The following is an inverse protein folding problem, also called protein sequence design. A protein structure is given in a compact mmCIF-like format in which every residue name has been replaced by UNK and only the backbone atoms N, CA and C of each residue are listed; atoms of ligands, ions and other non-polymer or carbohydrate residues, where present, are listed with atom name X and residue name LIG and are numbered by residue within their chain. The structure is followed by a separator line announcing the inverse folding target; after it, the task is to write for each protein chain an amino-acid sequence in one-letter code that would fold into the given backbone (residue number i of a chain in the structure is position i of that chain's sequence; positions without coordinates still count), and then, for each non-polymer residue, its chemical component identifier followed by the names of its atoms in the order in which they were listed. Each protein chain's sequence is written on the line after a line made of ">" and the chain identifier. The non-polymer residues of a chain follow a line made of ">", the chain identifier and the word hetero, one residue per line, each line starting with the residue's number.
data_IF_844056884486
#
_entry.id   IF_844056884486
#
_cell.length_a   1.000
_cell.length_b   1.000
_cell.length_c   1.000
_cell.angle_alpha   90.00
_cell.angle_beta   90.00
_cell.angle_gamma   90.00
#
_symmetry.space_group_name_H-M   'P 1'
#
loop_
_entity.id
_entity.type
_entity.pdbx_description
1 polymer ?
#
# COMPACT_ATOMS: atom_id res chain seq x y z
N UNK A 1 -8.42 0.04 -8.61
CA UNK A 1 -8.24 -1.17 -7.83
C UNK A 1 -9.07 -1.26 -6.00
N UNK A 2 -9.42 -2.55 -6.12
CA UNK A 2 -9.72 -2.67 -4.58
C UNK A 2 -9.28 -2.35 -3.52
N UNK A 3 -9.61 -2.44 -2.19
CA UNK A 3 -8.64 -2.27 -0.88
C UNK A 3 -8.03 -3.68 -1.01
N UNK A 4 -8.44 -4.82 -1.12
CA UNK A 4 -7.81 -5.95 -0.23
C UNK A 4 -6.94 -6.14 -2.05
N UNK A 5 -7.06 -5.78 -3.18
CA UNK A 5 -5.99 -6.10 -4.11
C UNK A 5 -4.55 -5.37 -3.59
N UNK A 6 -4.86 -4.01 -3.42
CA UNK A 6 -4.11 -2.80 -2.68
C UNK A 6 -2.93 -3.42 -1.46
N UNK A 7 -4.23 -4.20 -0.88
CA UNK A 7 -3.57 -4.92 0.45
C UNK A 7 -2.24 -6.18 -0.04
N UNK A 8 -2.88 -6.83 -1.45
CA UNK A 8 -2.18 -8.33 -1.64
C UNK A 8 -0.99 -7.69 -2.34
N UNK A 9 -1.06 -5.98 -3.28
CA UNK A 9 0.29 -5.55 -4.09
C UNK A 9 1.21 -4.94 -2.86
N UNK A 10 1.01 -4.60 -1.72
CA UNK A 10 1.55 -4.41 -0.34
C UNK A 10 2.42 -4.99 0.04
N UNK A 11 1.93 -6.53 0.10
CA UNK A 11 2.74 -8.00 0.27
C UNK A 11 3.45 -8.54 -0.96
N UNK A 12 3.12 -8.20 -1.81
CA UNK A 12 3.93 -8.86 -2.88
C UNK A 12 3.81 -7.41 -4.16
N UNK A 13 4.52 -6.43 -4.01
CA UNK A 13 4.86 -5.61 -4.63
C UNK A 13 5.33 -5.79 -6.06
N UNK A 14 4.94 -5.60 -7.62
CA UNK A 14 5.43 -5.43 -8.86
C UNK A 14 6.22 -4.10 -8.64
N UNK A 15 7.53 -4.80 -8.66
CA UNK A 15 7.89 -3.37 -9.23
C UNK A 15 7.97 -2.98 -10.47
N UNK A 16 7.61 -3.73 -11.29
CA UNK A 16 8.12 -3.31 -12.89
C UNK A 16 6.77 -2.21 -13.36
N UNK A 17 5.39 -2.26 -13.09
CA UNK A 17 4.85 -1.45 -12.88
C UNK A 17 4.82 -0.09 -12.45
N UNK A 18 5.76 0.37 -11.04
CA UNK A 18 5.71 1.60 -10.50
C UNK A 18 7.11 2.19 -11.42
N UNK A 19 6.48 3.91 -11.51
CA UNK A 19 7.68 4.49 -12.34
C UNK A 19 8.71 4.76 -11.40
N UNK A 20 10.39 4.82 -12.01
CA UNK A 20 11.50 5.00 -11.08
C UNK A 20 11.15 6.06 -10.23
N UNK A 21 10.50 7.21 -10.67
CA UNK A 21 10.13 8.59 -9.82
C UNK A 21 9.53 8.22 -8.71
N UNK A 22 8.10 7.00 -8.73
CA UNK A 22 7.52 7.08 -7.86
C UNK A 22 7.83 5.99 -6.98
N UNK A 23 8.87 5.31 -7.25
CA UNK A 23 9.23 3.96 -6.19
C UNK A 23 9.83 4.53 -4.97
N UNK A 24 10.46 5.19 -4.37
CA UNK A 24 10.62 5.53 -3.34
C UNK A 24 9.38 6.29 -2.30
N UNK A 25 8.63 6.48 -2.99
CA UNK A 25 6.98 7.08 -2.20
C UNK A 25 6.13 5.67 -2.17
N UNK A 26 6.43 4.47 -3.14
CA UNK A 26 5.46 3.51 -3.03
C UNK A 26 6.21 2.83 -1.92
N UNK A 27 7.35 2.20 -2.04
CA UNK A 27 8.49 1.65 -1.32
C UNK A 27 7.79 2.40 0.22
N UNK A 28 7.90 3.52 0.67
CA UNK A 28 7.44 3.88 2.20
C UNK A 28 6.27 3.45 2.81
N UNK A 29 4.91 3.62 1.53
CA UNK A 29 3.85 3.54 1.68
C UNK A 29 3.51 2.04 1.74
N UNK A 30 4.34 0.89 1.04
CA UNK A 30 4.21 -0.59 1.45
C UNK A 30 4.86 -0.72 2.85
N UNK A 31 5.98 -0.57 2.93
CA UNK A 31 6.25 -0.48 4.41
C UNK A 31 5.57 0.01 5.44
N UNK A 32 4.77 1.30 5.47
CA UNK A 32 4.06 1.43 6.55
C UNK A 32 2.61 0.37 6.50
N UNK A 33 2.24 0.22 5.42
CA UNK A 33 1.26 -0.62 5.01
C UNK A 33 1.71 -2.55 5.92
N UNK A 34 3.28 -2.61 5.61
CA UNK A 34 2.89 -3.86 6.36
C UNK A 34 3.54 -3.83 7.71
N UNK A 35 3.81 -2.73 7.86
CA UNK A 35 3.74 -3.18 10.05
C UNK A 35 2.82 -3.20 10.43
N UNK A 36 1.21 -2.82 9.98
CA UNK A 36 -0.20 -2.79 9.99
C UNK A 36 -0.45 -4.08 9.72
N UNK A 37 -0.28 -4.71 8.83
CA UNK A 37 -0.76 -6.29 8.44
C UNK A 37 -1.24 -6.99 9.20
N UNK A 38 -0.13 -7.39 10.19
CA UNK A 38 -0.65 -7.97 11.35
C UNK A 38 -1.96 -7.96 11.99
N UNK A 39 -2.42 -6.20 12.10
CA UNK A 39 -3.41 -5.91 12.94
C UNK A 39 -4.38 -6.22 12.57
N UNK A 40 -5.48 -6.41 13.34
CA UNK A 40 -6.63 -6.69 13.08
C UNK A 40 -8.12 -5.46 12.35
N UNK A 41 -8.10 -5.61 11.06
CA UNK A 41 -9.12 -4.35 10.79
C UNK A 41 -9.70 -3.54 11.38
N UNK A 42 -9.94 -4.09 12.30
CA UNK A 42 -10.98 -3.14 13.51
C UNK A 42 -10.04 -2.28 14.33
N UNK A 43 -9.34 -2.65 14.35
CA UNK A 43 -7.53 -2.05 15.13
C UNK A 43 -6.64 -1.00 14.20
N UNK A 44 -6.96 -1.10 12.75
CA UNK A 44 -6.09 -0.04 11.63
C UNK A 44 -7.17 1.02 11.56
N UNK A 45 -6.31 2.18 12.05
CA UNK A 45 -6.57 3.42 12.20
C UNK A 45 -6.44 4.21 10.55
N UNK A 46 -7.41 5.43 10.46
CA UNK A 46 -7.58 5.65 8.68
C UNK A 46 -6.58 6.48 8.45
N UNK A 47 -5.58 6.38 8.87
CA UNK A 47 -3.91 6.87 8.26
C UNK A 47 -3.97 5.51 7.44
N UNK A 48 -4.29 4.18 7.82
CA UNK A 48 -3.78 2.75 7.06
C UNK A 48 -4.37 3.06 5.70
N UNK A 49 -5.81 3.22 5.95
CA UNK A 49 -6.84 3.31 4.77
C UNK A 49 -6.18 4.54 3.77
N UNK A 50 -5.99 5.27 4.08
CA UNK A 50 -4.85 6.70 3.63
C UNK A 50 -3.95 6.52 3.00
N UNK A 51 -2.54 5.48 3.27
CA UNK A 51 -1.71 5.00 2.30
C UNK A 51 -2.61 3.68 1.64
N UNK A 52 -3.54 2.85 2.23
CA UNK A 52 -4.12 2.41 0.72
C UNK A 52 -4.63 3.28 0.10
N UNK A 53 -5.38 4.20 -0.05
CA UNK A 53 -5.76 4.77 -1.09
C UNK A 53 -5.04 5.44 -2.13
N UNK A 54 -3.91 6.21 -1.43
CA UNK A 54 -2.78 6.71 -2.19
C UNK A 54 -1.61 5.67 -2.81
N UNK A 55 -1.13 4.74 -2.28
CA UNK A 55 -0.59 3.83 -3.23
C UNK A 55 -1.51 3.30 -4.51
N UNK A 56 -2.90 2.83 -4.12
CA UNK A 56 -3.99 2.56 -5.35
C UNK A 56 -4.21 3.57 -6.09
N UNK A 57 -3.65 4.58 -6.26
CA UNK A 57 -3.43 5.80 -7.15
C UNK A 57 -2.19 5.71 -7.96
N UNK A 58 -1.45 5.33 -6.98
CA UNK A 58 -0.09 5.74 -7.72
C UNK A 58 0.23 4.23 -8.82
N UNK A 59 -0.73 3.33 -8.29
CA UNK A 59 -0.44 1.89 -9.30
C UNK A 59 -1.52 1.96 -10.39
N UNK A 60 -2.35 2.81 -10.73
CA UNK A 60 -4.00 2.23 -11.61
C UNK A 60 -3.02 3.80 -12.01
#
# INVERSE_FOLDING_TARGET
>A
MSVSLTEAFAQDPDWSIISVTDRPRVQELVTLICTQVDLPRSQKGEEYYGWLIELNRMIN
#
